data_IF_873090614374
#
_entry.id   IF_873090614374
#
_cell.length_a   1.000
_cell.length_b   1.000
_cell.length_c   1.000
_cell.angle_alpha   90.00
_cell.angle_beta   90.00
_cell.angle_gamma   90.00
#
_symmetry.space_group_name_H-M   'P 1'
#
loop_
_entity.id
_entity.type
_entity.pdbx_description
1 polymer ?
#
# COMPACT_ATOMS: atom_id res chain seq x y z
N UNK A 1 -8.93 -6.42 -8.05
CA UNK A 1 -7.66 -5.62 -8.58
C UNK A 1 -7.99 -3.88 -8.22
N UNK A 2 -9.26 -3.62 -8.55
CA UNK A 2 -9.89 -2.00 -8.48
C UNK A 2 -9.77 -1.33 -7.15
N UNK A 3 -9.95 -2.47 -5.94
CA UNK A 3 -9.39 -1.89 -4.39
C UNK A 3 -8.01 -1.70 -4.20
N UNK A 4 -7.46 -2.31 -4.96
CA UNK A 4 -5.81 -2.07 -4.59
C UNK A 4 -5.44 -0.88 -5.04
N UNK A 5 -5.96 -0.93 -6.77
CA UNK A 5 -5.35 0.68 -7.23
C UNK A 5 -6.48 1.69 -6.18
N UNK A 6 -7.52 1.54 -6.12
CA UNK A 6 -7.78 3.05 -4.74
C UNK A 6 -7.26 2.97 -3.76
N UNK A 7 -6.30 1.98 -3.19
CA UNK A 7 -6.01 1.73 -2.39
C UNK A 7 -4.30 2.59 -2.14
N UNK A 8 -3.86 2.01 -3.45
CA UNK A 8 -2.51 2.92 -4.01
C UNK A 8 -2.80 4.38 -3.82
N UNK A 9 -3.72 4.85 -5.00
CA UNK A 9 -4.21 6.00 -5.53
C UNK A 9 -4.63 6.88 -3.84
N UNK A 10 -5.17 6.33 -2.93
CA UNK A 10 -5.22 7.19 -1.86
C UNK A 10 -3.64 7.27 -0.99
N UNK A 11 -3.30 6.10 -0.94
CA UNK A 11 -2.10 6.03 -0.22
C UNK A 11 -0.32 6.93 -0.53
N UNK A 12 -0.35 7.09 -1.91
CA UNK A 12 0.35 8.08 -2.94
C UNK A 12 -0.29 9.52 -2.37
N UNK A 13 -1.22 9.79 -2.19
CA UNK A 13 -2.11 10.87 -2.53
C UNK A 13 -1.40 12.31 -2.28
N UNK A 14 -0.76 13.31 -3.26
CA UNK A 14 0.14 14.42 -3.13
C UNK A 14 1.38 13.55 -3.65
N UNK A 15 1.49 12.62 -3.62
CA UNK A 15 3.14 11.72 -3.85
C UNK A 15 3.29 10.84 -4.83
N UNK A 16 2.07 10.96 -5.88
CA UNK A 16 1.57 9.58 -6.70
C UNK A 16 2.83 9.22 -7.48
N UNK A 17 3.79 10.52 -7.86
CA UNK A 17 5.04 9.98 -8.94
C UNK A 17 6.20 9.73 -8.32
N UNK A 18 6.41 10.01 -6.58
CA UNK A 18 7.16 10.21 -6.14
C UNK A 18 6.84 8.66 -4.65
N UNK A 19 6.44 7.32 -4.56
CA UNK A 19 5.68 6.91 -3.58
C UNK A 19 6.59 6.50 -2.69
N UNK A 20 7.44 6.79 -2.26
CA UNK A 20 9.08 6.86 -1.38
C UNK A 20 8.75 7.86 -0.97
N UNK A 21 8.17 9.17 -0.96
CA UNK A 21 7.85 10.07 -0.12
C UNK A 21 6.82 10.37 0.63
N UNK A 22 5.64 9.42 0.15
CA UNK A 22 4.82 9.40 0.75
C UNK A 22 4.73 9.31 2.06
N UNK A 23 4.21 10.02 3.02
CA UNK A 23 4.37 8.70 4.82
C UNK A 23 3.80 8.27 5.13
N UNK A 24 2.21 7.90 4.50
CA UNK A 24 1.24 7.61 4.54
C UNK A 24 1.36 6.14 3.65
N UNK A 25 1.82 5.75 3.02
CA UNK A 25 2.18 4.71 2.32
C UNK A 25 3.73 3.41 2.71
N UNK A 26 4.54 4.62 3.54
CA UNK A 26 5.93 3.90 3.81
C UNK A 26 5.41 3.65 5.38
N UNK A 27 4.32 4.45 6.28
CA UNK A 27 4.32 3.76 7.33
C UNK A 27 2.99 2.87 7.52
N UNK A 28 2.30 2.39 6.14
CA UNK A 28 1.45 1.35 6.26
C UNK A 28 2.90 0.08 5.44
N UNK A 29 3.60 0.34 5.05
CA UNK A 29 4.52 -0.82 4.51
C UNK A 29 5.47 -1.00 6.04
N UNK A 30 5.87 -0.08 7.25
CA UNK A 30 6.56 -0.31 7.61
C UNK A 30 5.52 -1.17 8.90
N UNK A 31 4.13 -1.02 9.26
CA UNK A 31 3.56 -1.48 10.16
C UNK A 31 3.50 -3.10 9.58
N UNK A 32 3.11 -3.36 8.39
CA UNK A 32 3.33 -4.55 7.42
C UNK A 32 4.47 -5.67 7.89
N UNK A 33 5.48 -4.96 7.10
CA UNK A 33 6.90 -5.86 6.79
C UNK A 33 7.78 -5.45 8.45
N UNK A 34 7.14 -5.00 9.18
CA UNK A 34 8.03 -4.79 10.69
C UNK A 34 9.11 -3.59 10.67
N UNK A 35 9.31 -3.62 9.02
CA UNK A 35 10.95 -3.14 9.20
C UNK A 35 10.53 -0.97 8.80
N UNK A 36 11.87 -0.54 9.41
CA UNK A 36 12.19 1.16 9.49
C UNK A 36 11.89 1.56 8.06
N UNK A 37 10.85 2.27 7.28
CA UNK A 37 10.55 2.79 6.39
C UNK A 37 10.87 4.49 6.56
N UNK A 38 11.13 5.34 7.46
CA UNK A 38 11.03 6.35 7.68
C UNK A 38 12.47 6.94 6.85
N UNK A 39 12.68 7.77 6.37
CA UNK A 39 13.73 8.31 5.43
C UNK A 39 14.46 7.12 4.03
N UNK A 40 13.85 6.34 3.67
CA UNK A 40 14.04 5.82 2.37
C UNK A 40 14.29 6.56 0.98
N UNK A 41 15.59 5.99 0.56
CA UNK A 41 15.58 7.07 -0.59
C UNK A 41 14.66 6.40 -1.81
N UNK A 42 15.32 6.98 -3.08
CA UNK A 42 14.73 6.33 -4.15
C UNK A 42 15.24 4.84 -4.44
N UNK A 43 16.23 4.71 -4.60
CA UNK A 43 16.55 3.41 -4.81
C UNK A 43 16.53 2.58 -3.63
N UNK A 44 16.82 2.84 -2.81
CA UNK A 44 16.48 1.56 -1.58
C UNK A 44 14.83 1.32 -1.50
N UNK A 45 13.81 2.45 -1.80
CA UNK A 45 12.51 2.04 -2.24
C UNK A 45 12.25 0.99 -2.96
N UNK A 46 12.90 0.95 -3.72
CA UNK A 46 12.32 0.16 -5.44
C UNK A 46 13.45 -1.32 -5.04
N UNK A 47 14.49 -1.30 -4.70
CA UNK A 47 15.24 -2.52 -4.21
C UNK A 47 14.18 -3.35 -3.54
N UNK A 48 14.11 -2.55 -2.08
CA UNK A 48 12.88 -3.08 -1.02
C UNK A 48 11.58 -3.73 -1.87
N UNK A 49 11.24 -2.94 -2.87
CA UNK A 49 9.29 -3.21 -3.09
C UNK A 49 10.01 -4.45 -4.26
N UNK A 50 11.30 -4.50 -4.72
CA UNK A 50 11.76 -5.85 -5.81
C UNK A 50 11.99 -7.22 -4.52
N UNK A 51 12.60 -6.98 -3.89
CA UNK A 51 12.78 -7.84 -2.71
C UNK A 51 12.22 -8.24 -2.14
N UNK A 52 10.96 -7.20 -1.24
CA UNK A 52 9.74 -7.97 -0.30
C UNK A 52 8.23 -8.32 -1.20
N UNK A 53 8.67 -7.98 -3.13
CA UNK A 53 7.48 -8.18 -3.89
C UNK A 53 6.32 -9.60 -3.62
N UNK A 54 6.44 -10.56 -2.67
CA UNK A 54 5.56 -11.25 -2.46
C UNK A 54 4.79 -11.13 -1.30
N UNK A 55 5.57 -10.77 -0.24
CA UNK A 55 5.31 -9.75 0.79
C UNK A 55 4.50 -8.59 0.45
N UNK A 56 4.67 -7.38 -0.40
CA UNK A 56 3.78 -6.59 -1.08
C UNK A 56 2.41 -6.83 -1.58
N UNK A 57 2.79 -7.78 -2.47
CA UNK A 57 1.57 -8.46 -3.11
C UNK A 57 0.55 -9.14 -2.33
N UNK A 58 0.85 -10.09 -1.13
CA UNK A 58 0.11 -10.24 0.11
C UNK A 58 -0.72 -9.14 0.93
N UNK A 59 0.00 -8.01 1.37
CA UNK A 59 -0.38 -6.92 1.86
C UNK A 59 -1.31 -6.28 1.36
N UNK A 60 -1.24 -6.16 -0.12
CA UNK A 60 -2.05 -5.46 -1.37
C UNK A 60 -3.85 -6.41 -1.79
N UNK A 61 -3.36 -7.63 -1.49
CA UNK A 61 -4.50 -8.77 -1.59
C UNK A 61 -5.52 -8.10 -0.24
N UNK A 62 -4.84 -8.62 0.49
CA UNK A 62 -5.43 -8.05 2.41
C UNK A 62 -6.02 -6.97 2.03
N UNK A 63 -5.23 -5.79 1.85
CA UNK A 63 -6.16 -4.17 1.71
C UNK A 63 -7.49 -4.01 0.92
N UNK A 64 -7.34 -5.36 -0.43
CA UNK A 64 -8.41 -5.14 -1.14
C UNK A 64 -9.62 -6.06 -0.53
N UNK A 65 -9.22 -6.72 0.20
CA UNK A 65 -10.03 -7.53 1.02
C UNK A 65 -11.25 -6.43 2.45
N UNK A 66 -10.33 -5.63 2.71
CA UNK A 66 -10.20 -5.25 3.83
C UNK A 66 -11.20 -4.04 3.18
N UNK A 67 -11.13 -3.52 2.36
CA UNK A 67 -11.85 -2.96 1.54
C UNK A 67 -13.18 -3.27 1.05
N UNK A 68 -13.26 -4.03 0.54
CA UNK A 68 -14.60 -4.77 0.18
C UNK A 68 -15.38 -4.64 1.88
N UNK A 69 -14.85 -5.30 3.00
CA UNK A 69 -15.58 -5.82 4.52
C UNK A 69 -16.26 -3.91 4.69
N UNK A 70 -15.12 -2.97 4.12
CA UNK A 70 -15.88 -1.46 5.05
C UNK A 70 -16.78 -1.08 4.22
N UNK A 71 -16.60 -1.45 2.76
CA UNK A 71 -17.93 -1.02 1.76
C UNK A 71 -18.66 -2.17 1.31
N UNK A 72 -19.28 -2.90 2.50
CA UNK A 72 -20.38 -4.00 2.26
C UNK A 72 -21.54 -3.24 0.91
N UNK A 73 -21.28 -4.31 -0.25
CA UNK A 73 -22.18 -3.74 -1.16
C UNK A 73 -23.57 -3.86 -0.61
N UNK A 74 -24.23 -2.72 -0.48
CA UNK A 74 -25.34 -3.07 0.44
C UNK A 74 -26.52 -3.58 -0.69
N UNK A 75 -26.91 -4.91 -0.23
CA UNK A 75 -27.34 -5.97 -0.83
C UNK A 75 -28.86 -5.51 -0.37
N UNK A 76 -29.69 -4.30 -1.63
CA UNK A 76 -30.45 -4.20 -1.16
C UNK A 76 -31.62 -5.20 -1.14
N UNK A 77 -32.52 -5.47 -0.63
CA UNK A 77 -33.31 -6.49 -0.32
C UNK A 77 -34.36 -7.05 -1.55
#
# INVERSE_FOLDING_TARGET
MRYIFGFLWNATRGHRLTPWRSPYLLWRVETYCGVKMQQIGFLEFWEFVLRERSHLWRFLRWTAEMERYAHPRLKNP
#
